data_IF_573178010404
#
_entry.id   IF_573178010404
#
_cell.length_a   1.000
_cell.length_b   1.000
_cell.length_c   1.000
_cell.angle_alpha   90.00
_cell.angle_beta   90.00
_cell.angle_gamma   90.00
#
_symmetry.space_group_name_H-M   'P 1'
#
loop_
_entity.id
_entity.type
_entity.pdbx_description
1 polymer ?
#
# COMPACT_ATOMS: atom_id res chain seq x y z
N UNK A 1 -11.27 16.47 -14.53
CA UNK A 1 -11.09 16.68 -13.35
C UNK A 1 -9.90 16.21 -12.72
N UNK A 2 -8.41 16.56 -12.26
CA UNK A 2 -7.65 16.15 -11.76
C UNK A 2 -8.05 15.17 -11.14
N UNK A 3 -7.76 13.81 -10.98
CA UNK A 3 -7.75 12.44 -10.29
C UNK A 3 -7.24 13.07 -8.93
N UNK A 4 -8.04 13.05 -7.58
CA UNK A 4 -7.24 13.12 -6.31
C UNK A 4 -6.26 11.96 -6.31
N UNK A 5 -5.18 12.70 -5.21
CA UNK A 5 -3.93 11.16 -5.19
C UNK A 5 -4.43 10.21 -4.00
N UNK A 6 -4.30 9.14 -4.41
CA UNK A 6 -4.76 8.07 -3.48
C UNK A 6 -3.39 7.48 -2.62
N UNK A 7 -3.90 7.21 -1.41
CA UNK A 7 -2.59 6.00 -0.41
C UNK A 7 -3.13 5.02 -0.59
N UNK A 8 -2.43 4.03 -1.26
CA UNK A 8 -2.39 2.68 -0.99
C UNK A 8 -1.36 2.39 0.14
N UNK A 9 -2.27 1.04 0.63
CA UNK A 9 -1.05 0.48 1.90
C UNK A 9 -1.71 -0.94 1.94
N UNK A 10 -0.69 -1.38 2.82
CA UNK A 10 -0.97 -3.35 3.11
C UNK A 10 -0.90 -2.98 4.56
N UNK A 11 -1.86 -3.41 5.44
CA UNK A 11 -1.37 -3.74 6.66
C UNK A 11 -0.76 -5.48 6.77
N UNK A 12 0.24 -5.93 7.81
CA UNK A 12 0.97 -7.28 7.62
C UNK A 12 0.85 -6.90 8.82
N UNK A 13 0.13 -8.46 9.38
CA UNK A 13 0.47 -8.87 10.88
C UNK A 13 1.16 -9.80 11.11
N UNK A 14 2.17 -10.16 12.20
CA UNK A 14 3.02 -11.27 12.41
C UNK A 14 4.00 -11.07 11.34
N UNK A 15 4.84 -9.87 11.08
CA UNK A 15 5.74 -9.77 9.92
C UNK A 15 6.90 -10.28 10.52
N UNK A 16 7.31 -10.20 11.69
CA UNK A 16 8.26 -11.14 11.94
C UNK A 16 8.28 -12.29 12.22
N UNK A 17 7.65 -12.50 12.55
CA UNK A 17 7.09 -14.35 12.72
C UNK A 17 7.74 -15.05 11.33
N UNK A 18 6.71 -14.01 10.28
CA UNK A 18 7.28 -14.64 8.52
C UNK A 18 8.55 -14.81 8.47
N UNK A 19 9.18 -13.65 8.86
CA UNK A 19 10.54 -13.23 8.31
C UNK A 19 11.61 -14.86 9.15
N UNK A 20 10.71 -15.30 10.02
CA UNK A 20 12.05 -16.57 10.73
C UNK A 20 10.90 -17.92 9.93
N UNK A 21 10.49 -17.80 9.12
CA UNK A 21 9.53 -18.82 8.53
C UNK A 21 8.53 -19.84 9.54
N UNK A 22 8.31 -18.64 10.28
CA UNK A 22 7.27 -19.25 11.52
C UNK A 22 5.66 -18.82 10.15
N UNK A 23 4.78 -19.87 10.54
CA UNK A 23 3.09 -19.45 10.30
C UNK A 23 2.85 -18.37 11.10
N UNK A 24 2.00 -17.09 10.48
CA UNK A 24 1.44 -16.21 11.26
C UNK A 24 0.20 -17.13 11.99
N UNK A 25 0.34 -16.15 13.53
CA UNK A 25 -0.73 -16.43 14.52
C UNK A 25 -2.19 -15.80 14.15
N UNK A 26 -2.83 -15.10 12.57
CA UNK A 26 -3.93 -14.12 12.74
C UNK A 26 -4.35 -14.27 11.11
N UNK A 27 -5.38 -14.12 10.74
CA UNK A 27 -5.73 -13.92 9.61
C UNK A 27 -6.51 -12.82 9.51
N UNK A 28 -6.75 -11.63 8.72
CA UNK A 28 -7.65 -10.77 8.27
C UNK A 28 -9.05 -11.43 7.62
N UNK A 29 -10.08 -10.79 8.40
CA UNK A 29 -11.24 -10.93 7.53
C UNK A 29 -11.81 -10.13 6.87
N UNK A 30 -11.40 -9.17 5.98
CA UNK A 30 -11.88 -8.46 4.91
C UNK A 30 -10.81 -8.43 3.97
N UNK A 31 -9.43 -9.45 4.37
CA UNK A 31 -8.43 -9.58 2.86
C UNK A 31 -9.26 -9.87 1.22
N UNK A 32 -8.58 -9.35 0.75
CA UNK A 32 -8.73 -9.42 -0.33
C UNK A 32 -8.51 -11.18 -0.67
N UNK A 33 -9.12 -11.36 -2.09
CA UNK A 33 -8.75 -12.66 -2.77
C UNK A 33 -6.83 -12.96 -2.70
N UNK A 34 -6.74 -12.20 -3.45
CA UNK A 34 -4.87 -12.07 -3.65
C UNK A 34 -4.41 -11.83 -2.29
N UNK A 35 -4.54 -11.28 -1.23
CA UNK A 35 -3.81 -10.88 -0.17
C UNK A 35 -3.91 -12.48 0.67
N UNK A 36 -2.30 -12.48 1.37
CA UNK A 36 -2.19 -13.35 1.98
C UNK A 36 -3.49 -13.64 3.16
N UNK A 37 -3.25 -14.63 4.43
CA UNK A 37 -4.20 -14.85 5.35
C UNK A 37 -3.93 -13.69 6.61
N UNK A 38 -2.57 -12.83 6.47
CA UNK A 38 -1.71 -12.08 7.47
C UNK A 38 -1.80 -11.04 7.18
N UNK A 39 -2.26 -10.26 5.67
CA UNK A 39 -2.24 -9.51 5.31
C UNK A 39 -3.39 -8.68 4.48
N UNK A 40 -3.68 -7.68 4.78
CA UNK A 40 -5.20 -7.23 4.19
C UNK A 40 -4.55 -5.82 3.16
N UNK A 41 -4.92 -5.70 1.84
CA UNK A 41 -4.05 -4.39 0.92
C UNK A 41 -5.56 -3.27 0.92
N UNK A 42 -5.25 -2.38 0.63
CA UNK A 42 -6.64 -1.38 0.59
C UNK A 42 -6.33 -0.26 0.02
N UNK A 43 -7.05 1.36 -0.41
CA UNK A 43 -6.03 2.48 -0.65
C UNK A 43 -7.37 3.50 -0.10
N UNK A 44 -6.59 4.98 0.66
CA UNK A 44 -7.96 5.66 1.13
C UNK A 44 -7.43 7.14 -0.12
N UNK A 45 -8.78 7.47 -0.43
CA UNK A 45 -8.31 8.49 -1.06
C UNK A 45 -8.21 10.26 -0.34
N UNK A 46 -7.17 11.01 -1.03
CA UNK A 46 -6.24 12.47 -0.33
C UNK A 46 -7.25 13.33 -1.10
N UNK A 47 -8.68 13.67 -0.86
CA UNK A 47 -9.11 14.62 -1.42
C UNK A 47 -8.74 16.16 -1.07
N UNK A 48 -8.05 16.05 -0.02
CA UNK A 48 -7.57 17.80 0.83
C UNK A 48 -6.51 17.37 1.42
N UNK A 49 -5.08 18.49 1.04
CA UNK A 49 -3.99 18.34 2.26
C UNK A 49 -4.56 18.80 3.60
N UNK A 50 -4.10 17.98 4.35
CA UNK A 50 -4.00 17.72 6.25
C UNK A 50 -5.64 17.31 6.42
N UNK A 51 -6.06 16.91 5.62
CA UNK A 51 -7.32 15.93 6.18
C UNK A 51 -7.13 14.77 6.43
N UNK A 52 -7.43 13.88 7.63
CA UNK A 52 -7.32 12.61 8.29
C UNK A 52 -8.67 12.10 7.95
N UNK A 53 -7.51 10.42 7.34
CA UNK A 53 -8.96 9.68 6.44
C UNK A 53 -8.24 8.31 7.34
N UNK A 54 -9.04 7.57 7.55
CA UNK A 54 -9.03 6.47 8.60
C UNK A 54 -9.39 4.75 7.72
N UNK A 55 -8.64 4.04 7.85
CA UNK A 55 -8.97 2.58 7.76
C UNK A 55 -9.15 1.43 8.84
N UNK A 56 -9.94 0.51 8.66
CA UNK A 56 -10.29 0.06 10.30
C UNK A 56 -9.94 -1.43 9.32
N UNK A 57 -9.69 -2.66 9.75
CA UNK A 57 -9.23 -3.80 9.63
C UNK A 57 -9.60 -4.73 10.96
N UNK A 58 -10.06 -5.49 10.86
CA UNK A 58 -10.23 -6.95 12.11
C UNK A 58 -9.41 -7.99 11.42
N UNK A 59 -8.78 -8.73 12.01
CA UNK A 59 -7.67 -9.82 12.22
C UNK A 59 -8.97 -10.83 13.44
N UNK A 60 -8.60 -12.00 12.78
CA UNK A 60 -9.16 -13.03 14.33
C UNK A 60 -7.73 -13.63 14.64
N UNK A 61 -7.33 -14.02 15.91
CA UNK A 61 -6.52 -15.12 16.36
C UNK A 61 -6.98 -16.66 15.69
N UNK A 62 -5.84 -17.72 15.38
CA UNK A 62 -5.79 -18.95 15.40
C UNK A 62 -6.28 -19.61 16.49
N UNK A 63 -6.77 -20.87 16.05
CA UNK A 63 -7.50 -21.02 17.68
C UNK A 63 -6.39 -22.16 18.33
N UNK A 64 -5.28 -22.25 17.64
CA UNK A 64 -3.95 -23.42 18.02
C UNK A 64 -3.20 -22.50 18.32
N UNK A 65 -2.86 -21.41 18.62
CA UNK A 65 -1.62 -20.36 19.23
C UNK A 65 -0.91 -21.11 19.97
N UNK A 66 0.43 -21.32 20.10
CA UNK A 66 1.31 -22.27 21.16
C UNK A 66 1.94 -20.87 21.76
N UNK A 67 2.11 -20.26 20.93
CA UNK A 67 3.03 -18.62 21.23
C UNK A 67 2.61 -17.96 21.86
N UNK A 68 2.00 -17.20 23.30
CA UNK A 68 0.85 -16.37 23.17
C UNK A 68 1.91 -15.32 24.49
N UNK A 69 2.64 -15.46 24.49
CA UNK A 69 4.11 -14.65 25.27
C UNK A 69 4.65 -13.52 23.96
N UNK A 70 5.05 -13.56 23.22
CA UNK A 70 5.13 -12.87 21.66
C UNK A 70 4.34 -12.20 21.46
N UNK A 71 4.08 -10.62 21.53
CA UNK A 71 3.17 -9.80 20.47
C UNK A 71 2.93 -10.02 19.22
N UNK A 72 2.09 -9.58 18.94
CA UNK A 72 1.66 -9.83 17.59
C UNK A 72 1.60 -8.33 16.79
N UNK A 73 2.35 -8.27 15.94
CA UNK A 73 3.21 -6.69 15.22
C UNK A 73 2.07 -7.18 14.14
N UNK A 74 2.00 -5.86 14.09
CA UNK A 74 0.86 -5.06 13.08
C UNK A 74 1.69 -3.93 12.34
N UNK A 75 2.41 -4.15 11.01
CA UNK A 75 3.30 -2.90 10.35
C UNK A 75 2.64 -2.07 9.18
N UNK A 76 2.21 -1.46 9.20
CA UNK A 76 1.80 -0.95 8.06
C UNK A 76 2.87 -0.18 6.78
N UNK A 77 2.26 -0.59 5.27
CA UNK A 77 3.59 -0.21 4.58
C UNK A 77 2.58 0.73 3.71
N UNK A 78 2.83 1.57 3.33
CA UNK A 78 2.00 2.52 2.18
C UNK A 78 3.19 3.35 1.18
N UNK A 79 2.17 3.95 -0.19
CA UNK A 79 2.67 4.56 -1.13
C UNK A 79 1.45 5.63 -1.14
N UNK A 80 2.19 6.75 -1.91
CA UNK A 80 1.05 7.76 -2.63
C UNK A 80 0.91 7.21 -4.20
N UNK A 81 -0.14 6.58 -4.54
CA UNK A 81 -0.63 6.33 -5.67
C UNK A 81 -1.53 7.67 -6.71
N UNK A 82 -2.12 7.59 -7.58
CA UNK A 82 -2.69 8.56 -8.20
C UNK A 82 -1.70 9.21 -9.48
N UNK A 83 -0.27 9.22 -9.61
CA UNK A 83 0.71 9.99 -10.54
C UNK A 83 0.86 9.70 -11.93
N UNK A 84 -0.14 8.87 -11.88
CA UNK A 84 -0.38 8.46 -13.69
C UNK A 84 -0.33 9.89 -14.58
N UNK A 85 -0.69 10.90 -14.12
CA UNK A 85 -0.44 12.03 -15.39
C UNK A 85 0.69 12.62 -14.97
N UNK A 86 1.59 12.74 -14.18
CA UNK A 86 2.78 13.93 -13.85
C UNK A 86 3.83 13.03 -15.08
N UNK A 87 3.90 12.06 -15.13
CA UNK A 87 4.97 11.88 -16.39
C UNK A 87 4.83 11.65 -18.15
N UNK A 88 3.95 12.55 -17.85
CA UNK A 88 3.62 12.22 -19.58
C UNK A 88 3.07 13.48 -20.30
N UNK A 89 3.88 14.53 -19.26
CA UNK A 89 3.87 16.30 -20.47
C UNK A 89 4.99 16.53 -21.10
N UNK A 90 5.83 15.20 -21.22
CA UNK A 90 7.41 15.33 -22.21
C UNK A 90 7.47 14.75 -23.72
N UNK A 91 6.47 14.84 -24.22
CA UNK A 91 6.63 14.63 -25.84
C UNK A 91 5.88 15.46 -26.52
N UNK A 92 6.27 16.55 -27.13
CA UNK A 92 5.26 17.17 -27.87
C UNK A 92 5.89 18.48 -27.83
N UNK A 93 7.02 18.51 -28.79
CA UNK A 93 7.99 19.65 -28.84
C UNK A 93 9.19 19.45 -29.44
N UNK A 94 9.81 18.68 -30.63
CA UNK A 94 10.85 18.63 -31.01
C UNK A 94 10.66 19.94 -31.67
N UNK A 95 11.80 20.51 -31.29
CA UNK A 95 11.99 22.14 -32.07
C UNK A 95 13.14 21.35 -33.15
N UNK A 96 12.75 21.82 -34.54
CA UNK A 96 13.35 21.17 -35.71
C UNK A 96 14.79 21.74 -35.60
N UNK A 97 15.88 20.98 -35.88
CA UNK A 97 17.04 20.64 -35.64
C UNK A 97 17.45 22.43 -36.49
N UNK A 98 18.06 23.44 -35.68
CA UNK A 98 18.58 24.23 -36.57
C UNK A 98 19.61 23.91 -37.21
N UNK A 99 19.78 24.57 -38.84
CA UNK A 99 20.59 24.11 -39.78
C UNK A 99 21.96 25.77 -39.79
N UNK A 100 22.83 24.82 -39.41
CA UNK A 100 24.42 26.17 -39.21
C UNK A 100 24.19 27.12 -40.42
N UNK A 101 24.12 28.30 -39.92
CA UNK A 101 24.31 29.66 -40.32
C UNK A 101 25.42 29.72 -40.72
N UNK A 102 26.16 30.43 -42.03
CA UNK A 102 27.50 30.79 -42.89
C UNK A 102 27.62 31.91 -42.64
#
# INVERSE_FOLDING_TARGET
PPVPPELQFVLEADSERRRRGQVPRVTFLGRGPADPEHQISGSLELPRQRERRCASATFRLHDDIRDKLRPIAVTLAFAIGGTRGWHRGGRGTALPPLAPAL
#
